data_IF_695257691893
#
_entry.id   IF_695257691893
#
_cell.length_a   1.000
_cell.length_b   1.000
_cell.length_c   1.000
_cell.angle_alpha   90.00
_cell.angle_beta   90.00
_cell.angle_gamma   90.00
#
_symmetry.space_group_name_H-M   'P 1'
#
loop_
_entity.id
_entity.type
_entity.pdbx_description
1 polymer ?
#
# COMPACT_ATOMS: atom_id res chain seq x y z
N UNK A 1 -33.57 1.63 15.05
CA UNK A 1 -33.30 3.23 14.33
C UNK A 1 -31.46 3.00 14.54
N UNK A 2 -29.97 3.37 13.52
CA UNK A 2 -29.08 3.42 13.27
C UNK A 2 -28.73 4.58 13.71
N UNK A 3 -27.73 4.13 14.67
CA UNK A 3 -27.83 5.57 15.79
C UNK A 3 -26.41 6.52 15.46
N UNK A 4 -26.45 7.45 15.12
CA UNK A 4 -25.49 8.89 14.64
C UNK A 4 -23.76 8.06 14.77
N UNK A 5 -23.57 7.53 15.93
CA UNK A 5 -21.99 6.71 15.99
C UNK A 5 -21.85 5.56 15.32
N UNK A 6 -23.02 4.65 15.07
CA UNK A 6 -23.16 3.42 14.29
C UNK A 6 -22.63 4.09 12.99
N UNK A 7 -23.08 5.23 12.37
CA UNK A 7 -23.20 5.86 10.72
C UNK A 7 -21.85 6.36 10.86
N UNK A 8 -21.31 7.05 11.72
CA UNK A 8 -19.92 7.51 12.17
C UNK A 8 -18.66 6.05 11.79
N UNK A 9 -18.87 5.04 12.19
CA UNK A 9 -18.10 3.84 12.09
C UNK A 9 -18.49 3.23 10.81
N UNK A 10 -19.34 3.35 10.46
CA UNK A 10 -19.53 3.11 8.60
C UNK A 10 -18.92 4.04 8.23
N UNK A 11 -19.09 5.43 8.04
CA UNK A 11 -18.47 5.88 7.67
C UNK A 11 -16.55 5.77 7.33
N UNK A 12 -16.28 5.72 8.61
CA UNK A 12 -14.95 5.47 8.91
C UNK A 12 -14.27 4.04 7.97
N UNK A 13 -14.85 2.82 7.92
CA UNK A 13 -15.26 1.98 7.23
C UNK A 13 -14.70 2.18 5.81
N UNK A 14 -15.88 2.56 5.44
CA UNK A 14 -16.54 3.25 4.52
C UNK A 14 -15.01 4.03 3.44
N UNK A 15 -14.54 4.89 3.81
CA UNK A 15 -13.39 5.89 3.69
C UNK A 15 -12.19 4.86 3.53
N UNK A 16 -12.34 4.40 4.56
CA UNK A 16 -10.49 3.34 4.31
C UNK A 16 -10.82 2.19 3.64
N UNK A 17 -12.07 1.62 2.88
CA UNK A 17 -11.87 0.78 1.97
C UNK A 17 -12.15 1.75 0.21
N UNK A 18 -12.11 2.65 0.50
CA UNK A 18 -11.81 3.84 -0.66
C UNK A 18 -10.52 3.92 -1.49
N UNK A 19 -10.15 4.82 0.26
CA UNK A 19 -8.75 4.91 0.03
C UNK A 19 -7.47 3.85 -0.23
N UNK A 20 -8.11 2.76 0.45
CA UNK A 20 -7.11 1.19 0.01
C UNK A 20 -7.55 1.05 -1.39
N UNK A 21 -8.88 0.88 -1.39
CA UNK A 21 -8.94 0.80 -3.47
C UNK A 21 -8.81 1.63 -4.34
N UNK A 22 -8.05 2.70 -3.55
CA UNK A 22 -7.49 3.69 -4.59
C UNK A 22 -5.91 2.95 -5.01
N UNK A 23 -5.18 2.61 -4.09
CA UNK A 23 -4.21 2.38 -3.93
C UNK A 23 -3.76 1.17 -4.96
N UNK A 24 -4.89 0.35 -4.39
CA UNK A 24 -5.28 -1.32 -5.06
C UNK A 24 -5.40 -0.96 -6.57
N UNK A 25 -6.47 0.12 -7.15
CA UNK A 25 -6.63 0.14 -8.55
C UNK A 25 -5.32 0.70 -9.37
N UNK A 26 -4.76 1.44 -8.85
CA UNK A 26 -3.21 1.63 -9.51
C UNK A 26 -2.22 0.84 -9.06
N UNK A 27 -2.31 -0.17 -8.05
CA UNK A 27 -1.38 -1.50 -8.32
C UNK A 27 -1.87 -2.18 -9.45
N UNK A 28 -2.97 -2.97 -9.30
CA UNK A 28 -3.92 -3.41 -10.30
C UNK A 28 -3.23 -2.79 -11.85
N UNK A 29 -3.62 -1.60 -11.92
CA UNK A 29 -3.37 -1.20 -13.64
C UNK A 29 -2.15 -1.68 -13.86
N UNK A 30 -1.18 -1.50 -13.01
CA UNK A 30 0.54 -1.52 -13.32
C UNK A 30 0.29 -2.91 -13.03
N UNK A 31 0.08 -4.26 -12.66
CA UNK A 31 0.25 -5.27 -12.81
C UNK A 31 1.17 -6.23 -12.01
N UNK A 32 1.10 -5.14 -10.55
CA UNK A 32 1.63 -5.64 -9.47
C UNK A 32 0.68 -7.06 -8.72
N UNK A 33 1.78 -7.51 -8.14
CA UNK A 33 1.12 -8.58 -7.13
C UNK A 33 -0.31 -8.07 -6.40
N UNK A 34 0.03 -7.79 -5.54
CA UNK A 34 -1.36 -7.22 -4.80
C UNK A 34 -2.17 -6.16 -5.57
N UNK A 35 -3.16 -6.21 -6.12
CA UNK A 35 -4.13 -4.87 -6.55
C UNK A 35 -5.18 -4.36 -5.58
N UNK A 36 -6.27 -4.78 -6.20
CA UNK A 36 -7.28 -3.79 -5.82
C UNK A 36 -8.02 -4.47 -4.39
N UNK A 37 -8.45 -5.89 -5.00
CA UNK A 37 -8.85 -6.77 -3.59
C UNK A 37 -7.94 -6.75 -2.21
N UNK A 38 -6.62 -6.66 -2.53
CA UNK A 38 -5.60 -7.01 -1.48
C UNK A 38 -5.84 -5.44 -0.54
N UNK A 39 -5.59 -4.48 -1.12
CA UNK A 39 -5.89 -3.00 -0.64
C UNK A 39 -6.77 -2.45 0.20
N UNK A 40 -7.87 -3.03 -1.06
CA UNK A 40 -9.11 -2.74 -0.24
C UNK A 40 -9.74 -3.81 1.14
N UNK A 41 -9.83 -4.59 1.06
CA UNK A 41 -9.40 -5.43 2.58
C UNK A 41 -8.68 -5.36 4.08
N UNK A 42 -7.27 -4.88 3.21
CA UNK A 42 -6.49 -4.30 4.33
C UNK A 42 -6.62 -3.18 4.65
N UNK A 43 -7.38 -2.06 4.34
CA UNK A 43 -7.31 -0.65 4.68
C UNK A 43 -8.99 -0.78 5.34
N UNK A 44 -10.31 -1.88 5.09
CA UNK A 44 -11.57 -1.82 5.68
C UNK A 44 -10.67 -2.89 7.04
N UNK A 45 -10.44 -3.92 7.04
CA UNK A 45 -9.99 -4.86 8.36
C UNK A 45 -9.00 -4.01 9.10
N UNK A 46 -8.15 -2.88 8.95
CA UNK A 46 -7.07 -2.49 9.83
C UNK A 46 -8.59 -0.96 10.16
N UNK A 47 -9.67 -0.76 9.49
CA UNK A 47 -10.21 0.49 10.13
C UNK A 47 -11.04 -0.17 11.32
N UNK A 48 -11.38 -1.45 10.78
CA UNK A 48 -12.75 -1.94 11.69
C UNK A 48 -11.87 -2.65 12.94
N UNK A 49 -10.61 -2.85 13.02
CA UNK A 49 -9.58 -3.57 13.89
C UNK A 49 -9.76 -2.17 14.62
N UNK A 50 -8.97 -1.02 14.01
CA UNK A 50 -9.20 0.45 15.32
C UNK A 50 -10.29 0.66 15.64
N UNK A 51 -11.46 0.41 15.36
CA UNK A 51 -12.70 0.96 15.96
C UNK A 51 -12.86 -0.17 17.03
N UNK A 52 -12.69 -1.11 16.85
CA UNK A 52 -13.13 -2.70 17.87
C UNK A 52 -12.07 -2.09 19.21
N UNK A 53 -10.49 -1.16 18.82
CA UNK A 53 -10.28 -1.65 19.92
C UNK A 53 -10.23 -0.59 20.54
N UNK A 54 -10.89 0.93 20.20
CA UNK A 54 -10.97 1.65 20.74
C UNK A 54 -12.84 1.79 21.08
N UNK A 55 -13.47 1.24 21.08
CA UNK A 55 -15.45 1.34 21.33
C UNK A 55 -15.93 0.17 21.31
N UNK A 56 -15.11 -1.32 21.22
CA UNK A 56 -15.63 -2.38 21.47
C UNK A 56 -15.02 -2.79 22.85
N UNK A 57 -14.81 -2.28 23.58
CA UNK A 57 -14.48 -2.78 25.01
C UNK A 57 -15.36 -2.32 26.11
N UNK A 58 -16.08 -0.78 25.65
CA UNK A 58 -15.78 -0.10 26.50
C UNK A 58 -17.37 -0.95 27.82
N UNK A 59 -17.89 -1.14 27.43
CA UNK A 59 -18.68 -2.11 28.84
C UNK A 59 -18.25 -2.80 29.57
N UNK A 60 -16.90 -3.83 29.12
CA UNK A 60 -16.28 -4.16 29.72
C UNK A 60 -15.41 -3.43 31.55
N UNK A 61 -15.34 -2.21 30.98
CA UNK A 61 -14.32 -1.23 31.49
C UNK A 61 -15.57 -0.78 32.80
N UNK A 62 -16.62 -1.02 32.90
CA UNK A 62 -17.71 -0.44 34.16
C UNK A 62 -17.27 -0.51 35.09
N UNK A 63 -16.56 -1.97 35.26
CA UNK A 63 -16.12 -2.62 36.66
C UNK A 63 -15.02 -2.94 36.63
N UNK A 64 -14.15 -2.11 35.91
CA UNK A 64 -12.18 -2.48 35.84
C UNK A 64 -11.45 -0.90 36.25
N UNK A 65 -10.86 -0.97 37.64
CA UNK A 65 -9.87 0.25 37.59
C UNK A 65 -9.15 0.42 36.13
N UNK A 66 -8.69 -0.49 35.65
CA UNK A 66 -8.05 -0.71 34.15
C UNK A 66 -8.56 0.35 32.98
N UNK A 67 -7.91 1.12 32.16
CA UNK A 67 -7.63 1.47 31.35
C UNK A 67 -7.26 0.50 30.48
N UNK A 68 -8.32 0.41 29.43
CA UNK A 68 -7.53 0.04 28.17
C UNK A 68 -6.82 0.54 27.58
N UNK A 69 -5.64 0.09 26.84
CA UNK A 69 -4.86 -0.01 25.96
C UNK A 69 -5.31 0.16 24.41
N UNK A 70 -5.28 1.82 24.17
CA UNK A 70 -5.95 1.38 22.47
C UNK A 70 -5.27 1.06 21.41
N UNK A 71 -4.15 1.55 21.92
CA UNK A 71 -2.66 1.29 20.74
C UNK A 71 -2.21 -0.43 20.97
N UNK A 72 -2.71 -1.24 22.02
CA UNK A 72 -2.52 -2.79 21.49
C UNK A 72 -2.94 -3.20 20.37
N UNK A 73 -4.23 -3.18 19.89
CA UNK A 73 -4.49 -3.32 18.39
C UNK A 73 -4.24 -3.26 17.45
N UNK A 74 -4.30 -1.95 17.56
CA UNK A 74 -3.08 -0.86 16.29
C UNK A 74 -1.86 -1.59 15.93
N UNK A 75 -0.73 -1.74 16.98
CA UNK A 75 0.20 -2.30 17.05
C UNK A 75 0.15 -4.02 16.35
N UNK A 76 -0.52 -4.49 16.97
CA UNK A 76 -0.75 -5.80 16.21
C UNK A 76 -1.28 -6.16 15.20
N UNK A 77 -2.16 -5.09 14.27
CA UNK A 77 -1.81 -4.11 13.05
C UNK A 77 -1.62 -4.43 11.84
N UNK A 78 -0.14 -3.64 12.84
CA UNK A 78 1.44 -3.19 12.22
C UNK A 78 2.23 -4.31 12.26
N UNK A 79 2.36 -4.96 13.45
CA UNK A 79 3.05 -6.31 13.24
C UNK A 79 2.63 -7.42 12.46
N UNK A 80 1.31 -7.53 12.29
CA UNK A 80 0.14 -8.70 11.49
C UNK A 80 0.77 -8.06 10.00
N UNK A 81 0.03 -7.40 9.75
CA UNK A 81 0.64 -6.86 8.23
C UNK A 81 2.02 -7.16 7.67
N UNK A 82 2.86 -7.23 8.84
CA UNK A 82 4.45 -7.62 8.11
C UNK A 82 4.44 -8.90 7.33
N UNK A 83 3.48 -9.78 7.72
CA UNK A 83 3.49 -11.13 7.22
C UNK A 83 3.05 -11.32 6.08
N UNK A 84 1.94 -10.64 6.23
CA UNK A 84 1.13 -10.74 4.76
C UNK A 84 2.39 -10.18 3.21
N UNK A 85 2.85 -8.37 3.74
CA UNK A 85 3.45 -7.81 3.27
C UNK A 85 4.71 -8.98 2.91
N UNK A 86 5.59 -10.00 3.71
CA UNK A 86 6.74 -10.76 3.81
C UNK A 86 5.97 -11.88 2.46
N UNK A 87 4.89 -12.16 2.52
CA UNK A 87 4.18 -13.16 1.43
C UNK A 87 4.41 -12.65 0.22
N UNK A 88 4.68 -11.38 -0.19
CA UNK A 88 4.69 -10.61 -1.60
C UNK A 88 5.87 -10.65 -1.85
N UNK A 89 7.10 -10.84 -0.76
CA UNK A 89 8.93 -10.42 -1.68
C UNK A 89 9.21 -12.17 -2.03
N UNK A 90 9.23 -11.91 -2.86
CA UNK A 90 9.84 -12.81 -4.11
C UNK A 90 11.30 -12.94 -4.52
N UNK A 91 12.11 -14.29 -3.87
CA UNK A 91 13.41 -14.38 -4.58
C UNK A 91 13.35 -15.28 -5.98
N UNK A 92 14.55 -14.18 -6.29
CA UNK A 92 14.02 -15.23 -8.23
C UNK A 92 15.54 -14.44 -8.97
N UNK A 93 16.27 -15.40 -9.26
CA UNK A 93 17.23 -15.51 -9.82
C UNK A 93 18.30 -14.22 -9.96
N UNK A 94 18.73 -14.32 -8.77
CA UNK A 94 19.46 -13.23 -8.26
C UNK A 94 18.51 -11.88 -8.16
N UNK A 95 17.37 -11.50 -8.19
CA UNK A 95 16.61 -10.43 -7.86
C UNK A 95 15.58 -10.60 -7.31
N UNK A 96 15.26 -9.60 -6.31
CA UNK A 96 14.78 -9.30 -5.28
C UNK A 96 12.85 -8.84 -5.53
N UNK A 97 12.18 -9.43 -5.92
CA UNK A 97 10.57 -8.55 -6.49
C UNK A 97 9.83 -8.03 -5.51
N UNK A 98 8.92 -7.85 -5.13
CA UNK A 98 7.46 -7.40 -4.65
C UNK A 98 8.16 -6.43 -3.20
N UNK A 99 8.74 -6.07 -3.13
CA UNK A 99 9.42 -4.47 -2.29
C UNK A 99 8.60 -3.58 -2.21
N UNK A 100 8.08 -3.42 -2.93
CA UNK A 100 7.27 -1.98 -3.22
C UNK A 100 5.74 -2.41 -2.89
N UNK A 101 5.40 -3.80 -3.66
CA UNK A 101 4.37 -4.05 -3.12
C UNK A 101 3.93 -4.45 -1.34
N UNK A 102 5.07 -5.05 -1.06
CA UNK A 102 5.11 -5.14 0.21
C UNK A 102 4.93 -3.90 1.00
N UNK A 103 5.53 -2.53 0.86
CA UNK A 103 5.35 -1.68 1.77
C UNK A 103 4.28 -0.52 1.56
N UNK A 104 3.32 -1.46 -0.25
CA UNK A 104 2.20 -0.46 -0.74
C UNK A 104 0.98 -1.07 0.37
N UNK A 105 1.11 -2.22 0.64
CA UNK A 105 0.34 -2.56 1.58
C UNK A 105 0.79 -2.86 3.08
N UNK A 106 1.85 -2.61 3.57
CA UNK A 106 2.04 -2.09 4.76
C UNK A 106 1.30 -0.68 5.60
N UNK A 107 1.76 0.47 4.19
CA UNK A 107 1.24 1.89 4.26
C UNK A 107 -0.03 1.92 4.12
N UNK A 108 -0.93 0.97 3.38
CA UNK A 108 -2.19 1.14 3.46
C UNK A 108 -2.99 0.35 4.45
N UNK A 109 -2.59 -0.29 5.19
CA UNK A 109 -2.81 -1.00 6.59
C UNK A 109 -3.20 0.71 7.55
N UNK A 110 -1.91 0.91 7.88
CA UNK A 110 -1.74 2.81 8.45
C UNK A 110 -2.86 3.13 8.11
N UNK A 111 -2.93 3.72 6.62
CA UNK A 111 -4.13 4.47 5.80
C UNK A 111 -5.70 3.80 7.24
N UNK A 112 -6.08 2.59 6.90
CA UNK A 112 -7.14 2.31 7.72
C UNK A 112 -7.14 2.49 9.18
N UNK A 113 -5.93 2.20 9.92
CA UNK A 113 -5.96 2.48 11.03
C UNK A 113 -6.25 3.95 11.25
N UNK A 114 -5.72 4.49 10.51
CA UNK A 114 -6.07 6.15 10.87
C UNK A 114 -7.73 6.89 10.29
N UNK A 115 -8.16 5.91 9.44
CA UNK A 115 -9.54 6.15 9.09
C UNK A 115 -10.47 6.06 10.18
N UNK A 116 -9.81 4.58 10.70
CA UNK A 116 -10.72 3.85 12.14
C UNK A 116 -10.69 4.73 12.94
N UNK A 117 -9.25 5.31 13.73
CA UNK A 117 -9.04 6.76 14.35
C UNK A 117 -10.09 7.91 14.49
N UNK A 118 -10.81 8.02 12.95
CA UNK A 118 -11.17 9.37 12.61
C UNK A 118 -10.22 10.11 11.99
N UNK A 119 -8.81 10.10 11.77
CA UNK A 119 -7.94 10.92 11.22
C UNK A 119 -8.10 11.17 9.68
N UNK A 120 -8.96 11.41 9.16
CA UNK A 120 -9.59 11.49 7.77
C UNK A 120 -8.60 12.34 6.80
N UNK A 121 -7.80 13.69 7.72
CA UNK A 121 -7.43 14.44 6.84
C UNK A 121 -5.55 13.74 6.44
N UNK A 122 -5.33 13.06 7.89
CA UNK A 122 -3.99 12.49 7.73
C UNK A 122 -4.37 11.10 6.54
N UNK A 123 -5.02 10.44 6.40
CA UNK A 123 -5.43 9.23 6.07
C UNK A 123 -5.44 9.66 4.29
N UNK A 124 -6.25 10.95 4.04
CA UNK A 124 -6.21 11.25 2.76
C UNK A 124 -4.63 11.48 2.22
N UNK A 125 -4.32 12.44 3.02
CA UNK A 125 -2.78 12.88 2.76
C UNK A 125 -1.98 11.89 2.19
N UNK A 126 -1.65 11.09 3.21
CA UNK A 126 -1.33 9.82 2.81
C UNK A 126 -1.63 8.85 1.67
N UNK A 127 -2.62 9.09 2.03
CA UNK A 127 -2.67 8.33 -0.12
C UNK A 127 -2.23 8.60 -0.95
N UNK A 128 -2.90 10.30 -1.16
CA UNK A 128 -2.41 11.06 -2.19
C UNK A 128 -1.08 11.40 -2.39
N UNK A 129 -0.47 11.61 -1.27
CA UNK A 129 1.42 10.87 -1.36
C UNK A 129 1.70 9.56 -1.62
N UNK A 130 1.43 8.52 -0.90
CA UNK A 130 1.49 7.44 -1.79
C UNK A 130 1.16 7.23 -3.23
N UNK A 131 0.15 7.53 -3.84
CA UNK A 131 -0.25 7.50 -5.35
C UNK A 131 0.77 8.40 -5.88
N UNK A 132 0.81 9.46 -5.62
CA UNK A 132 2.12 10.53 -6.41
C UNK A 132 3.87 9.58 -5.91
N UNK A 133 3.77 9.64 -5.11
CA UNK A 133 5.34 8.53 -4.56
C UNK A 133 5.28 6.91 -5.60
N UNK A 134 4.47 6.66 -6.21
CA UNK A 134 4.26 5.12 -6.74
C UNK A 134 4.60 5.50 -8.45
N UNK A 135 3.52 6.86 -8.27
CA UNK A 135 3.60 7.32 -9.62
C UNK A 135 4.84 8.01 -10.49
N UNK A 136 5.66 8.76 -9.83
CA UNK A 136 6.73 9.62 -9.80
C UNK A 136 7.88 9.00 -9.78
N UNK A 137 8.06 7.77 -9.54
CA UNK A 137 9.43 6.96 -9.41
C UNK A 137 9.17 6.09 -11.20
N UNK A 138 7.71 5.77 -11.55
CA UNK A 138 7.94 5.36 -12.38
C UNK A 138 7.89 6.28 -13.86
N UNK A 139 7.40 7.65 -13.82
CA UNK A 139 7.70 8.66 -14.63
C UNK A 139 9.54 9.02 -14.77
N UNK A 140 9.74 9.29 -13.68
CA UNK A 140 11.40 9.25 -13.35
C UNK A 140 12.08 7.89 -14.40
N UNK A 141 12.18 7.12 -14.50
CA UNK A 141 12.56 5.14 -14.74
C UNK A 141 12.41 5.86 -16.25
N UNK A 142 10.80 5.66 -17.08
CA UNK A 142 10.57 5.79 -18.29
C UNK A 142 11.29 7.28 -18.95
N UNK A 143 11.74 8.19 -18.07
CA UNK A 143 12.40 8.96 -18.58
C UNK A 143 14.05 8.78 -18.48
N UNK A 144 14.27 8.25 -17.37
CA UNK A 144 16.21 7.76 -17.34
C UNK A 144 16.23 6.70 -18.77
N UNK A 145 15.33 5.79 -18.89
CA UNK A 145 15.28 5.07 -20.41
C UNK A 145 15.24 5.49 -21.72
N UNK A 146 14.71 6.91 -21.95
CA UNK A 146 14.61 7.52 -22.97
C UNK A 146 15.84 8.21 -23.34
N UNK A 147 17.20 8.42 -22.43
CA UNK A 147 18.33 9.19 -21.84
C UNK A 147 19.53 8.08 -22.38
N UNK A 148 19.21 7.09 -22.01
CA UNK A 148 20.31 6.25 -22.12
C UNK A 148 20.07 4.91 -23.16
N UNK A 149 18.40 4.92 -23.64
CA UNK A 149 18.67 3.91 -25.00
C UNK A 149 18.88 4.39 -26.44
N UNK A 150 19.47 5.54 -26.17
CA UNK A 150 19.75 6.37 -27.64
C UNK A 150 21.16 6.32 -28.30
N UNK A 151 22.09 5.67 -27.41
CA UNK A 151 23.13 4.93 -27.37
C UNK A 151 23.91 3.85 -27.77
N UNK A 152 22.88 2.94 -27.97
CA UNK A 152 22.99 1.11 -28.08
C UNK A 152 22.95 1.19 -29.85
N UNK A 153 21.09 1.97 -30.18
CA UNK A 153 21.30 1.79 -31.47
C UNK A 153 22.83 2.76 -32.99
N UNK A 154 23.14 3.53 -32.03
CA UNK A 154 24.28 4.16 -32.82
C UNK A 154 25.70 3.43 -33.23
N UNK A 155 25.78 2.40 -31.97
CA UNK A 155 26.75 0.99 -32.10
C UNK A 155 26.79 0.14 -32.99
N UNK A 156 25.63 -0.35 -33.63
CA UNK A 156 24.95 -1.31 -34.98
C UNK A 156 25.40 -0.94 -35.87
N UNK A 157 24.99 0.58 -36.38
CA UNK A 157 24.90 0.58 -37.59
C UNK A 157 26.20 1.44 -37.97
N UNK A 158 27.53 0.59 -37.79
CA UNK A 158 28.74 1.06 -38.33
C UNK A 158 29.02 0.03 -39.36
N UNK A 159 28.94 0.09 -40.50
CA UNK A 159 28.94 -0.12 -41.98
C UNK A 159 30.67 -1.25 -41.85
N UNK A 160 31.79 -0.93 -41.07
CA UNK A 160 32.61 -1.12 -41.86
C UNK A 160 33.47 -2.55 -40.49
N UNK A 161 32.73 -3.04 -40.10
CA UNK A 161 32.97 -4.59 -39.14
C UNK A 161 32.93 -5.83 -40.11
N UNK A 162 32.23 -5.55 -40.97
CA UNK A 162 31.76 -7.15 -41.91
C UNK A 162 33.05 -7.30 -43.03
N UNK A 163 33.68 -6.18 -43.31
CA UNK A 163 35.06 -7.20 -43.86
C UNK A 163 36.14 -7.86 -43.80
N UNK A 164 36.29 -8.08 -42.68
CA UNK A 164 37.55 -9.47 -42.28
C UNK A 164 37.29 -10.06 -42.31
N UNK A 165 36.36 -11.31 -42.44
CA UNK A 165 35.76 -12.36 -42.29
C UNK A 165 35.94 -13.48 -43.89
N UNK A 166 36.54 -13.36 -44.66
CA UNK A 166 36.84 -13.90 -45.69
C UNK A 166 38.40 -13.46 -46.55
N UNK A 167 39.12 -14.30 -45.76
CA UNK A 167 40.48 -14.97 -46.47
C UNK A 167 40.90 -15.72 -45.78
#
# INVERSE_FOLDING_TARGET
>A
MIDSQTLDFIARIVTAALLGGAIGLEREYRDKAAGFRTHFLVALGSALFMIISAYGFQDALVTAEHRLDVSRIAAQVVSGIGFIGAGTIIFQKNAVRGLTTAASIWVTAAIGLGCGAGLYALAITSTLLVLLGLEAFNFFLRRFDRLHGNDNDNLNDNPNLNDNEND
#
